data_IF_386664932514
#
_entry.id   IF_386664932514
#
_cell.length_a   1.000
_cell.length_b   1.000
_cell.length_c   1.000
_cell.angle_alpha   90.00
_cell.angle_beta   90.00
_cell.angle_gamma   90.00
#
_symmetry.space_group_name_H-M   'P 1'
#
loop_
_entity.id
_entity.type
_entity.pdbx_description
1 polymer ?
#
# COMPACT_ATOMS: atom_id res chain seq x y z
N UNK A 1 36.95 -63.89 29.60
CA UNK A 1 36.95 -63.71 30.58
C UNK A 1 35.63 -62.90 31.08
N UNK A 2 34.41 -63.09 31.18
CA UNK A 2 33.68 -63.40 32.19
C UNK A 2 33.64 -61.79 33.21
N UNK A 3 32.27 -61.65 33.13
CA UNK A 3 31.48 -61.68 34.14
C UNK A 3 30.49 -60.49 33.86
N UNK A 4 28.94 -61.18 33.51
CA UNK A 4 27.88 -60.48 33.50
C UNK A 4 27.41 -60.55 35.02
N UNK A 5 26.87 -59.75 35.47
CA UNK A 5 25.89 -59.57 36.78
C UNK A 5 24.93 -58.74 36.69
N UNK A 6 23.49 -59.11 36.61
CA UNK A 6 22.67 -58.08 36.49
C UNK A 6 22.47 -57.67 37.60
N UNK A 7 21.69 -56.72 37.95
CA UNK A 7 20.29 -56.27 39.09
C UNK A 7 19.38 -55.39 38.93
N UNK A 8 18.47 -55.57 38.19
CA UNK A 8 16.92 -54.71 37.71
C UNK A 8 16.39 -54.51 39.49
N UNK A 9 16.02 -53.07 39.47
CA UNK A 9 14.75 -52.50 40.74
C UNK A 9 14.73 -51.30 40.62
N UNK A 10 13.44 -50.74 41.31
CA UNK A 10 12.83 -49.87 40.01
C UNK A 10 12.37 -48.56 40.31
N UNK A 11 12.32 -47.81 40.24
CA UNK A 11 10.82 -46.75 40.04
C UNK A 11 11.56 -45.09 40.36
N UNK A 12 11.05 -44.42 39.21
CA UNK A 12 10.41 -42.92 39.79
C UNK A 12 10.67 -42.16 38.73
N UNK A 13 9.81 -41.94 37.62
CA UNK A 13 8.94 -41.08 36.81
C UNK A 13 9.33 -39.38 37.58
N UNK A 14 10.01 -38.22 37.10
CA UNK A 14 9.06 -37.45 37.66
C UNK A 14 8.03 -36.81 36.66
N UNK A 15 6.83 -36.94 36.66
CA UNK A 15 5.38 -35.72 35.93
C UNK A 15 5.90 -35.41 34.81
N UNK A 16 4.79 -35.82 34.15
CA UNK A 16 4.47 -35.09 32.71
C UNK A 16 4.41 -33.56 33.14
N UNK A 17 4.65 -32.77 32.50
CA UNK A 17 4.28 -31.60 31.96
C UNK A 17 3.09 -31.75 31.58
N UNK A 18 1.50 -30.66 31.81
CA UNK A 18 0.93 -31.11 31.38
C UNK A 18 0.77 -30.05 29.69
N UNK A 19 0.43 -31.04 29.04
CA UNK A 19 0.97 -30.34 27.53
C UNK A 19 -0.08 -28.93 27.58
N UNK A 20 0.01 -27.99 27.23
CA UNK A 20 -0.88 -27.13 27.15
C UNK A 20 -1.47 -26.94 25.76
N UNK A 21 -2.91 -27.55 25.87
CA UNK A 21 -3.78 -27.09 24.95
C UNK A 21 -3.56 -26.08 24.09
N UNK A 22 -2.46 -25.95 22.88
CA UNK A 22 -2.50 -25.15 22.20
C UNK A 22 -3.99 -24.79 21.12
N UNK A 23 -4.62 -23.49 21.71
CA UNK A 23 -6.00 -23.02 21.34
C UNK A 23 -5.66 -23.71 19.47
N UNK A 24 -6.63 -24.05 18.84
CA UNK A 24 -6.78 -24.15 17.22
C UNK A 24 -6.10 -22.97 16.73
N UNK A 25 -4.99 -22.95 15.79
CA UNK A 25 -5.34 -21.64 15.14
C UNK A 25 -6.79 -21.21 14.80
N UNK A 26 -6.74 -19.81 15.27
CA UNK A 26 -8.23 -19.26 14.79
C UNK A 26 -8.53 -19.26 13.45
N UNK A 27 -9.65 -19.18 12.75
CA UNK A 27 -9.30 -18.92 11.45
C UNK A 27 -8.92 -17.24 11.38
N UNK A 28 -7.89 -17.12 10.16
CA UNK A 28 -7.16 -16.34 9.37
C UNK A 28 -8.64 -15.25 9.28
N UNK A 29 -8.86 -14.13 9.63
CA UNK A 29 -9.80 -12.86 9.05
C UNK A 29 -9.92 -12.79 7.71
N UNK A 30 -10.65 -12.54 6.77
CA UNK A 30 -10.31 -12.40 5.93
C UNK A 30 -9.25 -11.66 4.87
N UNK A 31 -8.26 -12.06 3.95
CA UNK A 31 -7.14 -11.37 3.39
C UNK A 31 -7.43 -9.82 3.57
N UNK A 32 -6.25 -9.11 5.15
CA UNK A 32 -6.46 -7.52 4.82
C UNK A 32 -6.16 -7.33 3.50
N UNK A 33 -7.32 -6.31 3.16
CA UNK A 33 -6.99 -5.57 1.88
C UNK A 33 -5.50 -4.75 1.68
N UNK A 34 -5.27 -5.07 0.31
CA UNK A 34 -4.30 -4.33 0.25
C UNK A 34 -3.96 -3.07 -0.05
N UNK A 35 -3.44 -2.24 1.04
CA UNK A 35 -3.09 -0.88 1.30
C UNK A 35 -1.72 0.26 0.72
N UNK A 36 -2.45 1.28 0.47
CA UNK A 36 -0.64 2.09 -0.04
C UNK A 36 -1.26 3.61 0.86
N UNK A 37 -0.34 3.76 1.97
CA UNK A 37 -0.25 5.11 3.17
C UNK A 37 -1.56 4.31 3.27
N UNK A 38 -2.62 5.14 3.77
CA UNK A 38 -3.52 5.15 4.31
C UNK A 38 -5.30 4.91 3.35
N UNK A 39 -5.04 4.66 2.16
CA UNK A 39 -6.14 4.01 0.93
C UNK A 39 -5.77 2.84 0.84
N UNK A 40 -6.62 2.25 0.51
CA UNK A 40 -6.94 1.22 -0.47
C UNK A 40 -6.61 0.86 -1.76
N UNK A 41 -6.07 -0.26 -2.00
CA UNK A 41 -5.52 -0.07 -3.45
C UNK A 41 -6.98 -0.49 -4.60
N UNK A 42 -8.29 -1.29 -3.92
CA UNK A 42 -9.06 -0.96 -4.01
C UNK A 42 -9.89 0.38 -4.53
N UNK A 43 -9.66 1.02 -3.40
CA UNK A 43 -10.40 2.84 -3.55
C UNK A 43 -9.31 3.67 -4.70
N UNK A 44 -8.32 3.43 -4.45
CA UNK A 44 -7.56 4.27 -5.14
C UNK A 44 -7.62 3.58 -7.01
N UNK A 45 -8.42 2.28 -7.17
CA UNK A 45 -8.44 1.76 -8.53
C UNK A 45 -9.52 2.40 -9.10
N UNK A 46 -10.70 2.42 -8.18
CA UNK A 46 -12.00 2.74 -8.58
C UNK A 46 -12.25 4.14 -8.99
N UNK A 47 -10.94 5.04 -8.50
CA UNK A 47 -11.04 6.39 -8.95
C UNK A 47 -10.28 7.07 -9.77
N UNK A 48 -9.15 5.90 -10.38
CA UNK A 48 -8.76 6.13 -11.41
C UNK A 48 -9.45 5.54 -12.66
N UNK A 49 -9.94 4.67 -12.39
CA UNK A 49 -11.46 4.18 -13.38
C UNK A 49 -12.12 4.92 -13.87
N UNK A 50 -12.60 5.80 -12.57
CA UNK A 50 -13.35 6.83 -12.81
C UNK A 50 -12.94 7.88 -13.85
N UNK A 51 -11.76 7.83 -13.95
CA UNK A 51 -10.92 9.42 -14.79
C UNK A 51 -10.75 9.19 -16.09
N UNK A 52 -10.41 7.31 -16.06
CA UNK A 52 -10.31 6.95 -17.32
C UNK A 52 -11.46 6.51 -18.32
N UNK A 53 -12.70 6.60 -17.54
CA UNK A 53 -14.15 6.74 -17.86
C UNK A 53 -14.40 8.34 -18.56
N UNK A 54 -14.16 8.94 -17.51
CA UNK A 54 -14.70 10.72 -18.07
C UNK A 54 -13.93 10.44 -19.27
N UNK A 55 -12.37 10.56 -19.57
CA UNK A 55 -11.76 10.66 -20.92
C UNK A 55 -12.22 9.75 -21.70
N UNK A 56 -12.12 9.05 -22.16
CA UNK A 56 -12.34 7.46 -22.79
C UNK A 56 -13.40 7.31 -23.26
N UNK A 57 -14.60 7.85 -22.07
CA UNK A 57 -15.88 7.32 -22.82
C UNK A 57 -16.65 8.46 -22.89
N UNK A 58 -16.27 9.67 -22.04
CA UNK A 58 -17.54 10.75 -22.14
C UNK A 58 -16.39 11.73 -23.07
N UNK A 59 -15.08 11.97 -23.93
CA UNK A 59 -14.70 13.03 -24.10
C UNK A 59 -13.63 14.01 -23.12
N UNK A 60 -13.76 14.00 -22.41
CA UNK A 60 -13.47 14.77 -21.43
C UNK A 60 -11.89 15.17 -21.17
N UNK A 61 -11.44 16.39 -21.75
CA UNK A 61 -10.09 16.90 -21.99
C UNK A 61 -9.47 16.99 -20.56
N UNK A 62 -8.54 16.15 -19.59
CA UNK A 62 -7.66 16.52 -18.89
C UNK A 62 -7.22 17.95 -18.71
N UNK A 63 -7.50 18.94 -17.43
CA UNK A 63 -6.29 19.52 -17.58
C UNK A 63 -5.25 19.42 -16.56
N UNK A 64 -4.63 20.23 -16.80
CA UNK A 64 -2.83 19.58 -15.94
C UNK A 64 -2.45 19.33 -14.78
N UNK A 65 -3.32 19.92 -13.79
CA UNK A 65 -3.78 19.52 -11.99
C UNK A 65 -4.43 18.09 -12.49
N UNK A 66 -5.52 17.52 -13.06
CA UNK A 66 -6.32 16.10 -13.13
C UNK A 66 -5.23 15.21 -13.94
N UNK A 67 -4.68 15.94 -14.75
CA UNK A 67 -3.36 14.82 -15.87
C UNK A 67 -2.43 14.27 -14.45
N UNK A 68 -1.88 15.36 -12.96
CA UNK A 68 -1.23 15.19 -12.30
C UNK A 68 -1.82 13.86 -11.39
N UNK A 69 -2.97 14.37 -10.67
CA UNK A 69 -4.05 13.47 -9.93
C UNK A 69 -4.21 12.10 -10.56
N UNK A 70 -4.25 11.94 -12.54
CA UNK A 70 -4.36 10.48 -12.72
C UNK A 70 -2.67 9.61 -12.73
N UNK A 71 -1.84 10.82 -13.00
CA UNK A 71 -0.88 10.28 -12.29
C UNK A 71 -0.22 9.48 -11.54
N UNK A 72 0.07 10.23 -10.76
CA UNK A 72 -0.67 10.17 -9.26
C UNK A 72 -1.33 8.47 -8.94
N UNK A 73 -2.29 8.53 -8.97
CA UNK A 73 -3.12 7.33 -8.77
C UNK A 73 -2.33 5.98 -9.44
N UNK A 74 -2.24 6.06 -10.73
CA UNK A 74 -1.48 5.50 -11.57
C UNK A 74 -0.52 4.81 -11.21
N UNK A 75 0.40 5.47 -10.67
CA UNK A 75 1.80 5.26 -9.89
C UNK A 75 1.18 4.53 -8.42
N UNK A 76 -0.11 5.07 -7.69
CA UNK A 76 0.25 4.55 -6.80
C UNK A 76 -0.44 3.15 -6.69
N UNK A 77 -1.38 2.36 -7.91
CA UNK A 77 -1.38 1.09 -7.91
C UNK A 77 -0.24 0.87 -8.53
N UNK A 78 1.07 0.76 -8.97
CA UNK A 78 1.77 0.29 -9.36
C UNK A 78 1.93 -0.20 -10.68
N UNK A 79 1.17 0.49 -12.11
CA UNK A 79 0.72 0.66 -13.32
C UNK A 79 1.74 1.87 -13.97
N UNK A 80 2.57 2.56 -13.67
CA UNK A 80 3.01 3.46 -13.82
C UNK A 80 4.77 3.86 -13.01
N UNK A 81 5.32 4.74 -13.37
CA UNK A 81 6.39 5.35 -12.53
C UNK A 81 5.87 6.64 -11.71
N UNK A 82 6.87 7.06 -10.68
CA UNK A 82 6.34 8.06 -10.19
C UNK A 82 6.64 9.71 -10.94
N UNK A 83 5.66 9.92 -10.98
CA UNK A 83 4.80 11.32 -11.89
C UNK A 83 5.76 12.42 -11.70
N UNK A 84 7.17 12.60 -10.26
CA UNK A 84 7.78 13.43 -10.47
C UNK A 84 8.95 13.14 -10.06
N UNK A 85 9.17 12.38 -9.49
CA UNK A 85 10.81 11.71 -9.00
C UNK A 85 11.16 10.98 -10.03
N UNK A 86 10.14 10.24 -11.01
CA UNK A 86 10.67 9.23 -12.55
C UNK A 86 10.49 7.81 -11.74
N UNK A 87 11.12 7.23 -10.36
CA UNK A 87 10.83 5.91 -9.96
C UNK A 87 10.23 5.18 -10.61
N UNK A 88 10.67 4.15 -11.10
CA UNK A 88 10.63 2.61 -11.74
C UNK A 88 8.56 2.46 -10.88
N UNK A 89 8.12 1.59 -11.80
CA UNK A 89 6.69 0.99 -11.76
C UNK A 89 6.93 -0.03 -10.19
N UNK A 90 5.56 0.35 -9.86
CA UNK A 90 5.63 -0.79 -8.65
C UNK A 90 4.72 -0.08 -7.75
N UNK A 91 3.70 -0.86 -6.07
CA UNK A 91 3.33 -0.08 -5.80
C UNK A 91 4.13 0.65 -4.53
N UNK A 92 4.17 2.25 -4.01
CA UNK A 92 4.96 2.67 -3.26
C UNK A 92 4.54 2.24 -2.06
N UNK A 93 5.89 2.29 -1.15
CA UNK A 93 6.11 2.35 0.12
C UNK A 93 5.59 3.65 0.61
N UNK A 94 5.93 4.01 1.78
CA UNK A 94 5.44 4.89 3.15
C UNK A 94 6.26 6.13 2.20
N UNK A 95 7.92 5.89 2.53
CA UNK A 95 9.01 6.41 2.53
C UNK A 95 8.80 7.10 1.21
N UNK A 96 8.97 6.31 0.15
CA UNK A 96 8.48 6.79 -1.51
C UNK A 96 7.47 7.64 -1.86
N UNK A 97 5.95 7.39 -0.96
CA UNK A 97 5.21 8.69 -0.95
C UNK A 97 5.80 9.73 -0.59
N UNK A 98 5.88 10.19 0.30
CA UNK A 98 6.73 10.91 1.19
C UNK A 98 7.53 11.78 0.40
N UNK A 99 8.62 10.69 0.20
CA UNK A 99 9.80 11.58 -1.03
C UNK A 99 9.03 12.40 -2.30
N UNK A 100 8.05 11.92 -3.31
CA UNK A 100 7.07 11.99 -3.94
C UNK A 100 6.64 13.51 -3.41
N UNK A 101 5.78 13.55 -2.39
CA UNK A 101 5.39 15.02 -1.40
C UNK A 101 5.85 15.88 -1.54
N UNK A 102 7.13 15.49 -1.09
CA UNK A 102 8.49 16.26 -0.87
C UNK A 102 8.80 16.81 -2.15
N UNK A 103 9.04 16.09 -3.16
CA UNK A 103 9.63 16.61 -4.64
C UNK A 103 8.58 17.41 -5.66
N UNK A 104 7.19 17.34 -5.35
CA UNK A 104 5.96 17.80 -5.64
C UNK A 104 5.91 19.22 -4.64
N UNK A 105 6.35 19.57 -3.96
CA UNK A 105 6.28 20.39 -3.16
C UNK A 105 7.84 21.28 -3.24
N UNK A 106 8.05 20.97 -4.19
CA UNK A 106 9.81 21.83 -4.62
C UNK A 106 9.36 22.07 -6.07
N UNK A 107 8.68 21.08 -6.76
CA UNK A 107 8.40 21.19 -8.17
C UNK A 107 7.08 22.58 -8.57
N UNK A 108 6.21 22.74 -7.27
CA UNK A 108 5.58 23.86 -6.77
C UNK A 108 6.40 25.65 -7.48
N UNK A 109 7.55 25.49 -6.52
CA UNK A 109 8.51 26.99 -6.68
C UNK A 109 9.59 26.67 -7.99
N UNK A 110 9.72 25.40 -8.52
CA UNK A 110 10.80 25.64 -9.37
C UNK A 110 10.44 25.01 -10.79
N UNK A 111 8.99 24.43 -11.53
CA UNK A 111 8.87 23.82 -12.07
C UNK A 111 7.98 24.63 -13.45
N UNK A 112 7.92 24.58 -14.72
CA UNK A 112 6.99 25.28 -15.58
C UNK A 112 5.40 24.78 -15.54
N UNK A 113 5.39 22.98 -15.01
CA UNK A 113 4.41 22.58 -15.25
C UNK A 113 3.80 22.72 -13.44
N UNK A 114 3.33 23.88 -12.91
CA UNK A 114 3.29 23.70 -11.45
C UNK A 114 1.44 23.16 -11.52
N UNK A 115 0.76 23.67 -12.58
CA UNK A 115 -0.24 22.67 -11.85
C UNK A 115 -1.06 21.60 -12.16
N UNK A 116 0.24 20.68 -12.58
CA UNK A 116 0.81 19.10 -12.49
C UNK A 116 1.02 18.62 -11.59
N UNK A 117 2.45 19.12 -10.90
CA UNK A 117 2.67 19.10 -9.63
C UNK A 117 1.39 19.60 -8.54
N UNK A 118 0.90 20.06 -8.57
CA UNK A 118 -0.09 20.23 -7.46
C UNK A 118 -0.61 19.44 -7.40
N UNK A 119 -1.55 18.43 -8.73
CA UNK A 119 -2.44 17.80 -8.65
C UNK A 119 -1.52 16.35 -8.27
N UNK A 120 -0.49 16.19 -8.12
CA UNK A 120 0.74 15.19 -8.08
C UNK A 120 0.41 15.25 -6.49
N UNK A 121 0.41 16.59 -5.29
CA UNK A 121 1.00 16.60 -3.80
C UNK A 121 -0.51 16.09 -3.80
N UNK A 122 -1.33 16.89 -4.26
CA UNK A 122 -2.95 17.01 -3.45
C UNK A 122 -3.25 15.17 -3.48
N UNK A 123 -2.97 14.99 -4.57
CA UNK A 123 -3.21 13.24 -5.14
C UNK A 123 -2.48 12.34 -3.88
N UNK A 124 -0.88 12.53 -3.67
CA UNK A 124 -0.11 11.70 -2.79
C UNK A 124 -0.84 12.11 -1.48
N UNK A 125 -0.93 13.52 -1.29
CA UNK A 125 -1.39 13.78 0.08
C UNK A 125 -2.62 12.84 0.52
N UNK A 126 -3.70 12.59 -0.47
CA UNK A 126 -4.84 12.12 -0.33
C UNK A 126 -4.48 10.37 0.57
N UNK A 127 -3.65 9.68 -0.79
CA UNK A 127 -3.38 8.88 -0.55
C UNK A 127 -2.35 7.79 0.86
N UNK A 128 -1.38 9.08 1.36
CA UNK A 128 -1.26 8.62 2.01
C UNK A 128 -1.89 9.14 3.90
N UNK A 129 -2.98 9.82 3.38
CA UNK A 129 -3.59 10.06 4.57
C UNK A 129 -3.50 11.59 5.42
N UNK A 130 -2.62 12.25 4.62
CA UNK A 130 -2.60 13.81 5.20
C UNK A 130 -3.35 14.51 4.92
N UNK A 131 -4.02 14.19 4.20
CA UNK A 131 -5.64 15.20 3.66
C UNK A 131 -6.79 14.02 3.65
N UNK A 132 -8.49 14.08 3.92
CA UNK A 132 -9.09 13.98 3.48
C UNK A 132 -9.58 14.27 2.31
N UNK A 133 -9.58 15.40 1.83
CA UNK A 133 -9.63 15.96 0.38
C UNK A 133 -9.03 15.48 -0.79
N UNK A 134 -9.91 14.65 -1.22
CA UNK A 134 -10.02 14.16 -2.59
C UNK A 134 -9.90 14.48 -3.70
N UNK A 135 -9.11 14.60 -4.12
CA UNK A 135 -8.45 15.90 -5.84
C UNK A 135 -9.69 15.29 -6.94
N UNK A 136 -10.70 14.39 -6.88
CA UNK A 136 -11.08 13.99 -8.41
C UNK A 136 -12.55 14.04 -7.76
N UNK A 137 -13.53 14.82 -8.69
CA UNK A 137 -14.79 14.49 -8.58
C UNK A 137 -15.19 13.24 -9.16
N UNK A 138 -15.85 12.36 -8.72
CA UNK A 138 -16.46 11.29 -9.28
C UNK A 138 -17.80 11.42 -10.76
N UNK A 139 -17.53 10.87 -11.89
CA UNK A 139 -18.51 11.54 -12.71
C UNK A 139 -19.58 10.25 -12.66
N UNK A 140 -20.65 10.62 -12.36
CA UNK A 140 -21.79 9.60 -12.00
C UNK A 140 -22.52 9.05 -13.20
#
# INVERSE_FOLDING_TARGET
>A
MADNLMWNGPGSTPAGAPAAHQPPPMPEGPPAEPVVGRRTIAEITALLDNIRYAVETKGHRLEEFHEGVRAAYTWAVGQGPSPITDRAAGIPDARQLRAEDDAADEALRSSSRRRYANGVQHAVMWVRGATDAQPWLRWQ
#
